data_IF_884475697214
#
_entry.id   IF_884475697214
#
_cell.length_a   1.000
_cell.length_b   1.000
_cell.length_c   1.000
_cell.angle_alpha   90.00
_cell.angle_beta   90.00
_cell.angle_gamma   90.00
#
_symmetry.space_group_name_H-M   'P 1'
#
loop_
_entity.id
_entity.type
_entity.pdbx_description
1 polymer ?
#
# COMPACT_ATOMS: atom_id res chain seq x y z
N UNK A 1 -6.87 7.23 15.09
CA UNK A 1 -6.92 6.77 13.50
C UNK A 1 -6.80 8.20 12.50
N UNK A 2 -6.09 8.05 11.55
CA UNK A 2 -5.78 9.51 10.50
C UNK A 2 -6.59 9.17 10.02
N UNK A 3 -6.99 10.48 8.91
CA UNK A 3 -7.80 10.50 7.81
C UNK A 3 -7.21 9.54 6.79
N UNK A 4 -5.72 9.47 6.42
CA UNK A 4 -5.13 8.45 5.74
C UNK A 4 -6.06 7.01 6.05
N UNK A 5 -5.90 6.12 7.50
CA UNK A 5 -6.07 5.18 7.66
C UNK A 5 -7.22 5.36 7.06
N UNK A 6 -8.44 5.55 7.57
CA UNK A 6 -9.79 6.01 7.02
C UNK A 6 -9.89 6.13 5.12
N UNK A 7 -9.40 6.31 4.49
CA UNK A 7 -9.37 5.90 3.44
C UNK A 7 -9.19 5.10 3.26
N UNK A 8 -7.49 5.02 3.39
CA UNK A 8 -7.56 3.63 2.73
C UNK A 8 -8.46 2.33 3.50
N UNK A 9 -9.04 2.27 4.31
CA UNK A 9 -10.48 1.47 5.08
C UNK A 9 -11.61 1.38 3.86
N UNK A 10 -11.72 2.78 3.34
CA UNK A 10 -12.70 2.81 2.03
C UNK A 10 -12.46 2.01 0.86
N UNK A 11 -11.01 2.47 0.67
CA UNK A 11 -10.56 1.29 -0.28
C UNK A 11 -10.29 -0.03 -0.42
N UNK A 12 -10.12 -0.10 0.66
CA UNK A 12 -10.15 -1.67 0.93
C UNK A 12 -11.10 -2.65 1.08
N UNK A 13 -12.59 -1.45 1.35
CA UNK A 13 -13.71 -2.12 1.64
C UNK A 13 -14.51 -2.21 -0.06
N UNK A 14 -14.15 -1.28 -0.67
CA UNK A 14 -14.50 -1.10 -2.04
C UNK A 14 -14.05 -2.46 -3.14
N UNK A 15 -12.95 -2.75 -2.81
CA UNK A 15 -11.75 -3.78 -3.46
C UNK A 15 -12.58 -5.12 -3.32
N UNK A 16 -12.64 -5.32 -1.70
CA UNK A 16 -13.54 -6.43 -1.42
C UNK A 16 -14.48 -6.78 -1.72
N UNK A 17 -15.63 -5.99 -2.05
CA UNK A 17 -17.07 -5.73 -2.83
C UNK A 17 -16.65 -6.41 -4.09
N UNK A 18 -15.85 -5.73 -5.07
CA UNK A 18 -15.04 -5.86 -6.32
C UNK A 18 -14.93 -7.31 -6.34
N UNK A 19 -14.72 -8.24 -5.20
CA UNK A 19 -13.72 -9.41 -5.66
C UNK A 19 -12.10 -9.33 -5.87
N UNK A 20 -11.37 -7.81 -6.01
CA UNK A 20 -10.38 -7.85 -6.37
C UNK A 20 -9.25 -7.79 -4.49
N UNK A 21 -9.42 -8.93 -4.44
CA UNK A 21 -9.08 -9.42 -2.85
C UNK A 21 -7.43 -9.94 -3.01
N UNK A 22 -7.28 -10.75 -4.95
CA UNK A 22 -6.12 -11.16 -4.30
C UNK A 22 -4.74 -10.03 -5.53
N UNK A 23 -5.25 -8.98 -5.62
CA UNK A 23 -4.30 -7.78 -6.06
C UNK A 23 -3.15 -7.42 -4.82
N UNK A 24 -2.57 -6.60 -5.63
CA UNK A 24 -1.38 -6.15 -4.47
C UNK A 24 -1.77 -5.17 -3.94
N UNK A 25 -2.62 -3.94 -4.42
CA UNK A 25 -2.74 -3.05 -4.18
C UNK A 25 -4.16 -3.06 -3.47
N UNK A 26 -5.02 -4.36 -2.86
CA UNK A 26 -5.85 -4.92 -1.73
C UNK A 26 -4.86 -5.09 -0.55
N UNK A 27 -4.04 -5.86 -0.40
CA UNK A 27 -3.05 -6.26 0.35
C UNK A 27 -2.29 -4.76 0.70
N UNK A 28 -1.99 -3.93 -0.15
CA UNK A 28 -1.91 -2.58 0.73
C UNK A 28 -2.89 -1.46 1.63
N UNK A 29 -3.93 -1.09 0.80
CA UNK A 29 -4.84 -1.38 1.27
C UNK A 29 -5.35 -1.40 2.35
N UNK A 30 -5.65 -2.79 2.85
CA UNK A 30 -5.56 -3.33 4.20
C UNK A 30 -4.56 -3.24 5.17
N UNK A 31 -3.33 -3.37 4.61
CA UNK A 31 -2.28 -3.04 5.87
C UNK A 31 -2.51 -1.11 6.28
N UNK A 32 -2.51 -0.48 5.04
CA UNK A 32 -2.70 1.18 5.58
C UNK A 32 -3.90 1.43 6.39
N UNK A 33 -4.79 0.35 6.22
CA UNK A 33 -6.56 0.50 7.05
C UNK A 33 -6.08 -0.05 8.42
N UNK A 34 -5.17 -0.79 8.90
CA UNK A 34 -4.51 -0.91 9.88
C UNK A 34 -3.46 -0.17 10.28
N UNK A 35 -3.36 1.25 9.80
CA UNK A 35 -1.86 2.25 10.13
C UNK A 35 -0.42 1.64 10.28
N UNK A 36 -0.31 0.66 9.52
CA UNK A 36 0.95 0.17 8.97
C UNK A 36 1.03 0.89 7.62
N UNK A 37 2.78 0.77 7.70
CA UNK A 37 3.18 1.65 6.71
C UNK A 37 2.82 0.47 5.52
N UNK A 38 3.34 1.27 4.40
CA UNK A 38 2.94 0.42 2.85
C UNK A 38 3.80 -0.37 2.60
N UNK A 39 3.46 -1.57 2.90
CA UNK A 39 4.03 -3.13 2.15
C UNK A 39 5.07 -3.02 1.24
N UNK A 40 4.24 -2.09 0.04
CA UNK A 40 4.77 -2.33 -1.37
C UNK A 40 6.36 -1.21 -0.98
N UNK A 41 7.58 -2.03 -1.77
CA UNK A 41 8.68 -1.12 -1.94
C UNK A 41 8.27 -0.35 -2.76
N UNK A 42 8.78 1.06 -2.49
CA UNK A 42 8.59 2.50 -3.37
C UNK A 42 9.36 2.31 -4.75
N UNK A 43 9.84 1.09 -5.07
CA UNK A 43 10.64 0.59 -6.31
C UNK A 43 11.01 -0.82 -6.58
N UNK A 44 10.70 -0.80 -7.53
CA UNK A 44 10.44 -2.59 -7.88
C UNK A 44 11.76 -2.64 -9.03
N UNK A 45 12.78 -2.95 -9.57
CA UNK A 45 13.75 -3.64 -8.61
C UNK A 45 13.51 -2.21 -7.48
N UNK A 46 13.95 -2.61 -6.14
CA UNK A 46 14.21 -1.45 -5.34
C UNK A 46 15.36 -0.77 -5.82
N UNK A 47 15.26 0.76 -6.20
CA UNK A 47 16.22 1.50 -7.37
C UNK A 47 17.67 1.02 -6.47
N UNK A 48 18.51 0.58 -6.97
CA UNK A 48 20.00 0.43 -6.33
C UNK A 48 20.43 1.29 -6.48
N UNK A 49 20.54 1.47 -4.95
CA UNK A 49 21.78 2.75 -4.52
C UNK A 49 21.53 4.07 -5.53
N UNK A 50 21.09 4.83 -6.69
CA UNK A 50 21.59 5.37 -7.45
C UNK A 50 21.93 6.87 -6.81
N UNK A 51 23.38 6.69 -7.22
CA UNK A 51 24.36 7.87 -6.38
C UNK A 51 25.17 7.51 -5.37
N UNK A 52 26.19 6.26 -5.40
CA UNK A 52 27.70 6.95 -4.75
C UNK A 52 27.68 7.99 -5.10
N UNK A 53 27.78 9.51 -4.29
CA UNK A 53 29.01 10.53 -4.79
C UNK A 53 29.84 10.28 -4.68
N UNK A 54 30.57 10.02 -5.74
CA UNK A 54 32.32 10.05 -5.55
C UNK A 54 33.43 11.01 -5.36
#
# INVERSE_FOLDING_TARGET
MTSETKNWAVVAAVMEVQGATNSQMYRRAKAMAEGKADPMPTSYPAAPHSISVA
#
